data_IF_227826678918
#
_entry.id   IF_227826678918
#
_cell.length_a   1.000
_cell.length_b   1.000
_cell.length_c   1.000
_cell.angle_alpha   90.00
_cell.angle_beta   90.00
_cell.angle_gamma   90.00
#
_symmetry.space_group_name_H-M   'P 1'
#
loop_
_entity.id
_entity.type
_entity.pdbx_description
1 polymer ?
#
# COMPACT_ATOMS: atom_id res chain seq x y z
N UNK A 1 2.24 -5.62 10.16
CA UNK A 1 3.82 -4.53 11.17
C UNK A 1 2.39 -3.08 10.88
N UNK A 2 1.76 -2.65 11.46
CA UNK A 2 0.87 -1.34 11.81
C UNK A 2 2.71 -0.11 12.03
N UNK A 3 3.00 -0.02 11.18
CA UNK A 3 4.15 1.28 11.55
C UNK A 3 3.97 2.04 12.34
N UNK A 4 4.32 2.37 13.43
CA UNK A 4 3.65 3.49 14.82
C UNK A 4 4.32 4.14 14.98
N UNK A 5 4.48 5.21 14.45
CA UNK A 5 5.21 6.19 14.60
C UNK A 5 4.60 7.66 14.29
N UNK A 6 3.76 8.30 14.98
CA UNK A 6 3.44 9.45 14.93
C UNK A 6 2.85 10.16 13.26
N UNK A 7 1.36 9.47 13.94
CA UNK A 7 0.29 10.29 13.06
C UNK A 7 0.64 10.05 11.42
N UNK A 8 0.99 9.26 10.77
CA UNK A 8 1.66 8.62 9.70
C UNK A 8 0.01 7.52 9.21
N UNK A 9 -1.09 7.64 8.78
CA UNK A 9 -2.32 7.10 8.59
C UNK A 9 -1.92 6.40 7.30
N UNK A 10 -2.06 5.00 6.95
CA UNK A 10 -1.71 4.46 5.81
C UNK A 10 -3.59 3.89 5.63
N UNK A 11 -4.34 4.69 4.38
CA UNK A 11 -5.60 4.26 4.10
C UNK A 11 -5.70 3.35 3.08
N UNK A 12 -6.45 2.45 3.05
CA UNK A 12 -6.64 1.72 1.38
C UNK A 12 -7.35 2.68 0.92
N UNK A 13 -6.96 2.78 -0.48
CA UNK A 13 -7.91 3.41 -1.62
C UNK A 13 -8.65 2.50 -2.50
N UNK A 14 -8.94 1.23 -1.39
CA UNK A 14 -10.40 0.40 -2.43
C UNK A 14 -11.86 1.42 -2.14
N UNK A 15 -12.45 1.36 -2.94
CA UNK A 15 -13.76 1.74 -2.87
C UNK A 15 -14.49 2.99 -2.10
N UNK A 16 -13.87 3.97 -1.33
CA UNK A 16 -13.72 5.02 -0.74
C UNK A 16 -13.68 6.03 -1.72
N UNK A 17 -12.80 5.74 -2.74
CA UNK A 17 -12.59 7.21 -3.70
C UNK A 17 -12.25 6.51 -5.17
N UNK A 18 -13.03 6.35 -6.13
CA UNK A 18 -13.22 5.07 -7.50
C UNK A 18 -12.38 6.10 -8.13
N UNK A 19 -12.69 7.43 -8.45
CA UNK A 19 -11.55 8.07 -9.35
C UNK A 19 -10.40 8.44 -9.17
N UNK A 20 -9.51 8.54 -7.68
CA UNK A 20 -8.32 8.62 -7.35
C UNK A 20 -7.81 6.74 -7.59
N UNK A 21 -8.84 6.04 -7.26
CA UNK A 21 -8.15 4.76 -7.48
C UNK A 21 -7.95 4.58 -8.71
N UNK A 22 -8.64 4.81 -9.64
CA UNK A 22 -8.70 4.26 -10.84
C UNK A 22 -7.14 5.43 -11.86
N UNK A 23 -7.12 6.79 -11.03
CA UNK A 23 -5.90 7.10 -11.48
C UNK A 23 -4.63 6.70 -10.98
N UNK A 24 -4.57 6.33 -9.71
CA UNK A 24 -3.44 5.74 -9.38
C UNK A 24 -2.61 4.32 -10.26
N UNK A 25 -4.27 3.31 -10.36
CA UNK A 25 -3.95 2.82 -11.13
C UNK A 25 -3.38 2.56 -12.76
N UNK A 26 -3.44 3.79 -13.10
CA UNK A 26 -3.29 4.22 -14.40
C UNK A 26 -1.81 5.16 -14.66
N UNK A 27 -1.62 5.44 -13.48
CA UNK A 27 -0.04 6.52 -13.34
C UNK A 27 0.58 6.01 -12.28
N UNK A 28 0.54 4.96 -11.61
CA UNK A 28 1.60 4.76 -10.37
C UNK A 28 2.74 4.66 -11.32
N UNK A 29 4.14 5.00 -10.51
CA UNK A 29 5.11 5.00 -11.36
C UNK A 29 5.73 4.80 -9.65
N UNK A 30 6.62 3.66 -10.01
CA UNK A 30 7.21 3.36 -8.40
C UNK A 30 8.87 4.10 -8.64
N UNK A 31 8.85 4.42 -7.60
CA UNK A 31 10.36 4.75 -7.26
C UNK A 31 11.48 4.02 -6.57
N UNK A 32 10.73 3.34 -5.23
CA UNK A 32 11.55 2.67 -4.32
C UNK A 32 10.87 1.30 -4.34
N UNK A 33 11.08 -0.22 -4.52
CA UNK A 33 10.74 -1.52 -4.26
C UNK A 33 11.07 -1.94 -3.59
N UNK A 34 10.40 -3.34 -2.57
CA UNK A 34 11.06 -4.14 -1.71
C UNK A 34 9.85 -5.34 -2.19
N UNK A 35 10.97 -6.44 -1.84
CA UNK A 35 10.10 -7.81 -1.51
C UNK A 35 10.30 -8.14 -0.27
N UNK A 36 9.07 -8.90 0.20
CA UNK A 36 8.65 -9.32 1.25
C UNK A 36 8.68 -10.97 1.49
N UNK A 37 8.95 -11.81 2.30
CA UNK A 37 8.37 -13.38 2.38
C UNK A 37 7.76 -13.64 3.67
N UNK A 38 6.62 -13.79 4.10
CA UNK A 38 6.38 -14.23 5.48
C UNK A 38 5.82 -15.29 5.55
N UNK A 39 6.38 -16.30 6.51
CA UNK A 39 6.03 -17.92 6.60
C UNK A 39 5.50 -18.03 8.01
N UNK A 40 4.73 -18.53 8.34
CA UNK A 40 3.68 -19.16 8.99
C UNK A 40 2.67 -20.20 9.15
N UNK A 41 2.01 -20.66 9.92
CA UNK A 41 0.88 -21.22 10.67
C UNK A 41 0.25 -22.04 9.17
N UNK A 42 1.24 -22.77 8.96
CA UNK A 42 0.54 -23.15 7.49
C UNK A 42 0.13 -22.57 5.97
N UNK A 43 1.01 -21.30 6.14
CA UNK A 43 0.79 -20.01 5.81
C UNK A 43 2.12 -19.53 4.63
N UNK A 44 2.15 -19.18 3.65
CA UNK A 44 3.71 -18.47 2.80
C UNK A 44 2.55 -17.12 2.01
N UNK A 45 3.22 -15.92 2.57
CA UNK A 45 3.03 -15.12 1.86
C UNK A 45 4.05 -14.15 1.09
N UNK A 46 4.21 -13.90 -0.22
CA UNK A 46 5.07 -13.16 -0.89
C UNK A 46 4.55 -11.89 -1.14
N UNK A 47 5.24 -10.51 -1.23
CA UNK A 47 4.80 -9.26 -1.09
C UNK A 47 5.55 -8.54 -1.97
N UNK A 48 5.74 -8.01 -3.40
CA UNK A 48 6.28 -6.94 -3.93
C UNK A 48 5.75 -5.51 -3.22
N UNK A 49 6.31 -5.21 -2.69
CA UNK A 49 5.89 -3.71 -2.44
C UNK A 49 6.41 -2.61 -2.99
N UNK A 50 6.21 -1.05 -3.51
CA UNK A 50 6.29 -0.42 -4.21
C UNK A 50 6.04 1.09 -3.78
N UNK A 51 6.69 2.20 -3.69
CA UNK A 51 5.93 3.28 -3.08
C UNK A 51 6.76 4.52 -4.06
N UNK A 52 5.75 5.11 -4.28
CA UNK A 52 5.55 6.17 -5.11
C UNK A 52 5.02 7.64 -4.52
N UNK A 53 5.89 8.26 -4.27
CA UNK A 53 6.40 10.05 -3.86
C UNK A 53 6.19 10.96 -4.88
N UNK A 54 6.84 10.88 -5.92
CA UNK A 54 6.41 12.04 -7.20
C UNK A 54 4.95 11.77 -7.58
N UNK A 55 4.13 12.68 -7.41
CA UNK A 55 2.51 12.31 -7.57
C UNK A 55 2.06 13.20 -8.87
N UNK A 56 3.08 13.73 -10.03
CA UNK A 56 3.16 14.32 -10.90
C UNK A 56 2.09 13.96 -12.08
N UNK A 57 2.05 12.85 -11.81
CA UNK A 57 1.03 12.22 -12.69
C UNK A 57 -0.22 11.95 -11.90
N UNK A 58 -0.72 12.13 -10.81
CA UNK A 58 -1.63 12.04 -10.02
C UNK A 58 -2.61 13.03 -9.67
N UNK A 59 -3.50 13.02 -9.74
CA UNK A 59 -4.67 13.72 -9.39
C UNK A 59 -4.81 14.54 -8.08
N UNK A 60 -4.40 15.56 -7.86
CA UNK A 60 -3.68 16.17 -6.52
C UNK A 60 -5.25 15.54 -5.46
N UNK A 61 -4.82 15.19 -4.28
CA UNK A 61 -5.36 15.07 -3.37
C UNK A 61 -4.89 14.93 -1.85
N UNK A 62 -6.08 15.57 -1.29
CA UNK A 62 -5.79 16.69 0.24
C UNK A 62 -5.35 15.41 1.03
N UNK A 63 -3.90 16.11 1.37
CA UNK A 63 -2.87 15.79 2.37
C UNK A 63 -2.35 14.29 1.85
N UNK A 64 -2.44 13.93 0.32
CA UNK A 64 -1.81 12.72 0.05
C UNK A 64 -0.32 12.82 -0.65
N UNK A 65 0.98 12.19 0.10
CA UNK A 65 2.10 12.50 -0.17
C UNK A 65 3.15 11.40 -0.55
N UNK A 66 2.06 10.09 -0.11
CA UNK A 66 2.72 8.57 -0.64
C UNK A 66 1.86 7.42 -1.07
N UNK A 67 1.99 7.03 -2.15
CA UNK A 67 1.51 6.04 -2.65
C UNK A 67 1.79 4.99 -2.14
N UNK A 68 1.61 3.65 -2.28
CA UNK A 68 2.17 2.08 -1.66
C UNK A 68 1.46 1.31 -2.72
N UNK A 69 1.95 0.38 -3.28
CA UNK A 69 1.36 -0.77 -4.47
C UNK A 69 2.16 -1.87 -3.39
N UNK A 70 1.27 -2.74 -3.02
CA UNK A 70 1.55 -3.96 -2.64
C UNK A 70 0.73 -5.41 -3.45
N UNK A 71 1.82 -5.85 -4.13
CA UNK A 71 1.55 -7.41 -5.04
C UNK A 71 1.82 -8.05 -3.98
N UNK A 72 0.45 -8.95 -3.47
CA UNK A 72 0.47 -10.27 -2.84
C UNK A 72 0.39 -11.56 -3.59
N UNK A 73 0.99 -12.61 -3.16
CA UNK A 73 1.02 -14.01 -3.62
C UNK A 73 0.73 -14.73 -2.44
N UNK A 74 -0.33 -15.43 -1.77
CA UNK A 74 -0.54 -15.77 -0.49
C UNK A 74 -0.50 -17.45 -0.89
N UNK A 75 -0.29 -18.58 -0.38
CA UNK A 75 0.09 -19.58 -0.63
C UNK A 75 -0.95 -20.39 0.63
N UNK A 76 -2.09 -20.84 1.37
CA UNK A 76 -1.94 -21.86 2.31
C UNK A 76 -2.19 -23.18 1.86
N UNK A 77 -1.49 -23.66 2.72
CA UNK A 77 -1.57 -25.65 2.80
C UNK A 77 -2.28 -26.11 3.62
N UNK A 78 -3.03 -27.10 2.91
CA UNK A 78 -4.41 -27.41 3.98
C UNK A 78 -4.42 -29.16 3.27
N UNK A 79 -4.16 -30.12 4.07
CA UNK A 79 -3.80 -31.30 3.90
C UNK A 79 -2.80 -31.69 2.82
N UNK A 80 -4.06 -31.86 1.63
CA UNK A 80 -3.23 -32.33 0.47
C UNK A 80 -3.25 -31.23 -0.77
N UNK A 81 -3.92 -29.79 -0.15
CA UNK A 81 -4.22 -29.24 -1.32
C UNK A 81 -2.94 -27.79 -0.93
N UNK A 82 -2.99 -26.94 -2.06
CA UNK A 82 -2.08 -25.55 -2.12
C UNK A 82 -2.75 -24.87 -2.91
N UNK A 83 -3.78 -24.00 -1.88
CA UNK A 83 -4.57 -22.58 -2.36
C UNK A 83 -3.92 -21.57 -2.40
N UNK A 84 -3.80 -20.89 -3.73
CA UNK A 84 -2.82 -19.42 -4.07
C UNK A 84 -3.95 -18.51 -4.46
N UNK A 85 -3.78 -17.72 -3.90
CA UNK A 85 -4.44 -16.16 -4.15
C UNK A 85 -3.26 -14.98 -4.86
N UNK A 86 -4.32 -14.80 -5.23
CA UNK A 86 -2.92 -13.23 -5.51
C UNK A 86 -3.73 -11.71 -5.66
N UNK A 87 -3.23 -10.55 -5.25
CA UNK A 87 -3.99 -9.22 -4.80
C UNK A 87 -3.45 -8.47 -4.70
N UNK A 88 -3.47 -7.36 -5.56
CA UNK A 88 -3.13 -6.20 -5.78
C UNK A 88 -3.54 -5.03 -4.92
N UNK A 89 -3.14 -4.46 -3.82
CA UNK A 89 -3.83 -3.56 -3.10
C UNK A 89 -3.02 -2.01 -3.19
N UNK A 90 -3.59 -1.05 -3.05
CA UNK A 90 -3.16 0.53 -3.21
C UNK A 90 -3.23 1.12 -1.81
N UNK A 91 -2.59 1.94 -1.18
CA UNK A 91 -2.69 2.38 -0.28
C UNK A 91 -2.42 3.94 -0.33
N UNK A 92 -2.78 4.98 0.59
CA UNK A 92 -2.18 6.36 0.22
C UNK A 92 -1.34 6.26 2.62
N UNK A 93 -0.25 7.06 1.86
CA UNK A 93 -0.07 7.42 3.28
C UNK A 93 -0.27 9.21 3.37
N UNK A 94 -0.15 10.19 4.35
CA UNK A 94 -0.18 11.54 5.00
C UNK A 94 0.99 11.77 5.69
N UNK A 95 1.87 12.42 5.40
CA UNK A 95 2.91 13.06 6.77
C UNK A 95 2.16 14.60 7.24
N UNK A 96 1.32 14.69 7.94
CA UNK A 96 1.04 15.51 8.49
C UNK A 96 2.00 16.00 9.13
N UNK A 97 2.80 17.17 8.27
CA UNK A 97 3.45 18.03 8.69
C UNK A 97 2.78 19.02 9.99
N UNK A 98 2.73 19.07 11.32
CA UNK A 98 2.02 19.20 12.20
C UNK A 98 2.35 20.58 12.10
N UNK A 99 1.23 21.71 12.10
CA UNK A 99 1.20 23.26 11.70
C UNK A 99 2.39 23.60 13.27
N UNK A 100 2.92 24.61 13.12
CA UNK A 100 3.63 25.01 14.70
C UNK A 100 2.26 25.41 15.14
N UNK A 101 2.15 24.76 16.16
CA UNK A 101 0.64 25.71 17.39
C UNK A 101 1.68 27.02 18.08
N UNK A 102 1.41 28.40 17.47
CA UNK A 102 1.66 29.11 17.62
C UNK A 102 0.27 29.06 18.38
N UNK A 103 0.17 29.59 19.60
CA UNK A 103 -0.23 30.17 21.02
C UNK A 103 -0.33 29.75 22.06
#
# INVERSE_FOLDING_TARGET
>A
MIVNSGNDYIAALKGNQPTLFQDVKTNFIPEFTCNQINKGHGRIEKRHVSICKNLDCIRPWPGLTTLIKVQSERQVFTHNVIEVTTQTRYYISRLLFDSPRIW
#
